data_IF_575578917140
#
_entry.id   IF_575578917140
#
_cell.length_a   1.000
_cell.length_b   1.000
_cell.length_c   1.000
_cell.angle_alpha   90.00
_cell.angle_beta   90.00
_cell.angle_gamma   90.00
#
_symmetry.space_group_name_H-M   'P 1'
#
loop_
_entity.id
_entity.type
_entity.pdbx_description
1 polymer ?
#
# COMPACT_ATOMS: atom_id res chain seq x y z
N UNK A 1 -16.42 30.46 13.76
CA UNK A 1 -15.18 30.85 13.94
C UNK A 1 -14.33 29.91 13.99
N UNK A 2 -14.07 28.95 14.60
CA UNK A 2 -13.24 28.10 14.55
C UNK A 2 -13.29 27.55 13.46
N UNK A 3 -14.33 26.79 12.65
CA UNK A 3 -13.78 26.49 11.35
C UNK A 3 -13.27 26.86 10.29
N UNK A 4 -13.95 28.80 10.34
CA UNK A 4 -13.41 29.20 9.57
C UNK A 4 -11.57 29.68 9.58
N UNK A 5 -10.83 29.33 10.84
CA UNK A 5 -9.95 29.80 11.06
C UNK A 5 -8.73 28.10 10.35
N UNK A 6 -9.63 27.08 10.77
CA UNK A 6 -9.04 25.96 10.35
C UNK A 6 -8.68 25.66 8.69
N UNK A 7 -10.22 26.42 8.03
CA UNK A 7 -10.28 26.31 6.71
C UNK A 7 -9.05 27.21 6.38
N UNK A 8 -8.92 28.35 6.67
CA UNK A 8 -8.12 29.57 5.97
C UNK A 8 -6.44 28.87 6.60
N UNK A 9 -6.14 28.06 7.35
CA UNK A 9 -4.55 27.22 7.93
C UNK A 9 -4.69 26.29 6.41
N UNK A 10 -5.57 25.87 6.17
CA UNK A 10 -5.71 24.27 5.58
C UNK A 10 -5.53 25.09 3.92
N UNK A 11 -6.16 26.37 3.53
CA UNK A 11 -5.89 26.97 2.31
C UNK A 11 -4.19 27.42 2.25
N UNK A 12 -3.63 27.87 3.08
CA UNK A 12 -2.26 28.20 3.23
C UNK A 12 -1.79 27.50 2.27
N UNK A 13 -1.61 25.84 3.70
CA UNK A 13 -1.25 24.72 2.82
C UNK A 13 -1.52 24.26 1.46
N UNK A 14 -2.19 24.34 1.02
CA UNK A 14 -2.80 24.28 -0.11
C UNK A 14 -2.33 25.38 -1.17
N UNK A 15 -2.15 26.68 -0.65
CA UNK A 15 -1.44 27.64 -1.66
C UNK A 15 0.65 27.59 -1.78
N UNK A 16 0.96 26.45 -0.44
CA UNK A 16 2.14 26.21 -0.63
C UNK A 16 2.70 25.26 -1.41
N UNK A 17 1.54 24.31 -1.55
CA UNK A 17 1.46 23.09 -2.81
C UNK A 17 1.67 23.46 -4.29
N UNK A 18 0.26 24.35 -4.46
CA UNK A 18 0.38 25.05 -5.29
C UNK A 18 1.92 25.72 -5.77
N UNK A 19 2.51 26.34 -4.97
CA UNK A 19 4.05 26.93 -5.57
C UNK A 19 4.95 26.06 -5.64
N UNK A 20 4.78 24.32 -5.82
CA UNK A 20 5.45 23.76 -5.75
C UNK A 20 6.48 23.68 -4.52
N UNK A 21 6.07 23.62 -3.12
CA UNK A 21 6.46 23.40 -1.75
C UNK A 21 6.31 22.00 -1.87
N UNK A 22 5.28 21.74 -1.42
CA UNK A 22 4.68 20.59 -1.05
C UNK A 22 4.20 20.21 -2.61
N UNK A 23 4.17 18.82 -3.09
CA UNK A 23 4.19 17.90 -4.22
C UNK A 23 3.45 16.41 -3.86
N UNK A 24 2.54 15.75 -3.94
CA UNK A 24 2.24 14.47 -4.37
C UNK A 24 3.67 13.85 -4.94
N UNK A 25 4.10 12.72 -3.98
CA UNK A 25 4.92 11.85 -4.68
C UNK A 25 4.53 10.82 -5.43
N UNK A 26 5.18 10.53 -6.80
CA UNK A 26 4.70 9.81 -8.04
C UNK A 26 6.03 8.85 -8.41
N UNK A 27 5.71 7.95 -8.53
CA UNK A 27 6.37 6.99 -9.32
C UNK A 27 6.07 6.69 -10.82
N UNK A 28 7.16 6.43 -11.70
CA UNK A 28 6.42 6.18 -12.97
C UNK A 28 6.09 4.97 -13.10
N UNK A 29 4.96 5.03 -14.00
CA UNK A 29 4.21 3.56 -14.45
C UNK A 29 5.34 2.79 -15.15
N UNK A 30 5.72 2.45 -15.31
CA UNK A 30 7.48 1.76 -15.59
C UNK A 30 8.66 1.64 -14.90
N UNK A 31 8.78 2.36 -13.98
CA UNK A 31 9.91 2.65 -13.16
C UNK A 31 10.94 0.89 -12.96
N UNK A 32 10.75 0.12 -14.02
CA UNK A 32 11.79 -1.51 -13.85
C UNK A 32 12.91 -0.91 -13.80
N UNK A 33 13.06 -0.81 -12.61
CA UNK A 33 14.40 -0.57 -11.91
C UNK A 33 15.29 -1.33 -11.11
N UNK A 34 14.64 -1.60 -9.91
CA UNK A 34 15.61 -1.98 -8.94
C UNK A 34 14.53 -3.25 -8.40
N UNK A 35 13.66 -4.09 -8.78
CA UNK A 35 13.05 -4.92 -8.39
C UNK A 35 11.96 -5.43 -8.91
N UNK A 36 11.74 -6.19 -9.79
CA UNK A 36 10.93 -7.27 -10.23
C UNK A 36 10.17 -7.24 -8.68
N UNK A 37 8.64 -6.18 -8.54
CA UNK A 37 7.78 -6.63 -8.04
C UNK A 37 6.77 -7.25 -8.23
N UNK A 38 6.54 -8.87 -8.19
CA UNK A 38 5.59 -9.08 -9.06
C UNK A 38 4.30 -8.93 -8.28
N UNK A 39 4.42 -8.11 -7.37
CA UNK A 39 2.79 -7.52 -6.80
C UNK A 39 2.37 -6.27 -6.93
N UNK A 40 3.23 -5.74 -8.45
CA UNK A 40 2.69 -4.65 -9.17
C UNK A 40 0.82 -5.23 -9.10
N UNK A 41 0.51 -4.04 -8.85
CA UNK A 41 -1.32 -3.89 -9.39
C UNK A 41 -1.43 -2.96 -10.32
N UNK A 42 -1.79 -3.41 -11.76
CA UNK A 42 -2.15 -2.87 -12.54
C UNK A 42 -3.19 -2.12 -12.16
N UNK A 43 -3.58 -0.17 -11.78
CA UNK A 43 -4.78 -0.19 -11.73
C UNK A 43 -6.56 -0.59 -12.62
N UNK A 44 -7.44 -0.62 -11.92
CA UNK A 44 -8.52 -0.88 -13.23
C UNK A 44 -8.59 0.00 -14.45
N UNK A 45 -8.59 -0.43 -15.76
CA UNK A 45 -8.68 0.42 -17.13
C UNK A 45 -10.07 1.71 -16.65
N UNK A 46 -9.46 2.32 -16.89
CA UNK A 46 -10.80 3.57 -17.03
C UNK A 46 -11.11 4.07 -18.03
N UNK A 47 -12.30 4.74 -18.62
CA UNK A 47 -12.35 5.08 -19.60
C UNK A 47 -12.16 6.95 -19.57
N UNK A 48 -11.74 7.56 -18.51
CA UNK A 48 -10.98 8.62 -18.81
C UNK A 48 -9.46 8.88 -17.74
N UNK A 49 -9.42 8.19 -16.69
CA UNK A 49 -8.13 7.92 -16.23
C UNK A 49 -7.00 7.17 -16.26
N UNK A 50 -7.09 6.14 -16.56
CA UNK A 50 -6.38 5.26 -17.57
C UNK A 50 -5.48 5.64 -18.76
N UNK A 51 -6.44 6.97 -19.23
CA UNK A 51 -5.33 7.46 -20.36
C UNK A 51 -5.11 9.13 -20.58
N UNK A 52 -5.54 9.65 -19.39
CA UNK A 52 -4.90 10.87 -18.83
C UNK A 52 -3.25 10.30 -18.22
N UNK A 53 -2.79 11.59 -17.86
CA UNK A 53 -1.37 11.73 -16.87
C UNK A 53 -1.53 12.30 -15.89
N UNK A 54 -1.05 12.22 -14.32
CA UNK A 54 -0.98 12.64 -13.54
C UNK A 54 -1.00 14.46 -13.65
N UNK A 55 -1.75 14.88 -13.06
CA UNK A 55 -3.05 14.34 -11.66
C UNK A 55 -4.47 14.07 -12.25
N UNK A 56 -4.52 14.51 -13.65
CA UNK A 56 -5.44 13.68 -14.26
C UNK A 56 -6.35 12.94 -14.69
N UNK A 57 -5.23 11.41 -14.57
CA UNK A 57 -5.32 10.18 -14.78
C UNK A 57 -3.95 9.74 -13.55
N UNK A 58 -3.78 8.23 -14.38
CA UNK A 58 -2.65 7.42 -13.68
C UNK A 58 -1.93 6.73 -14.53
N UNK A 59 -1.92 7.26 -16.43
CA UNK A 59 -1.58 6.32 -17.30
C UNK A 59 0.32 6.38 -17.05
N UNK A 60 0.75 7.94 -16.17
CA UNK A 60 2.36 7.81 -16.42
C UNK A 60 3.01 7.47 -14.72
N UNK A 61 1.81 7.00 -14.01
CA UNK A 61 2.34 6.65 -12.43
C UNK A 61 2.04 5.28 -12.38
N UNK A 62 2.89 4.61 -11.41
CA UNK A 62 2.53 3.51 -10.73
C UNK A 62 2.05 3.93 -9.26
N UNK A 63 0.49 3.43 -9.26
CA UNK A 63 0.05 4.07 -8.08
C UNK A 63 0.51 3.40 -6.48
N UNK A 64 0.55 1.80 -6.93
CA UNK A 64 0.87 1.08 -5.54
C UNK A 64 2.39 1.32 -4.92
N UNK A 65 3.50 1.98 -5.87
CA UNK A 65 4.48 2.17 -5.44
C UNK A 65 4.39 3.56 -5.09
N UNK A 66 3.53 4.72 -5.63
CA UNK A 66 3.87 5.74 -5.40
C UNK A 66 3.13 6.13 -3.46
N UNK A 67 2.76 4.98 -3.62
CA UNK A 67 2.01 4.92 -2.17
C UNK A 67 2.72 4.23 -1.08
N UNK A 68 3.26 3.47 -1.63
CA UNK A 68 4.09 2.45 -0.82
C UNK A 68 5.50 3.16 -0.16
N UNK A 69 6.04 3.34 -1.20
CA UNK A 69 7.49 4.57 -1.13
C UNK A 69 7.69 5.34 -0.61
N UNK A 70 6.14 6.31 0.22
CA UNK A 70 6.05 7.10 1.39
C UNK A 70 6.61 6.48 2.96
N UNK A 71 6.46 5.06 2.82
CA UNK A 71 6.71 5.16 3.76
C UNK A 71 7.08 3.71 4.61
N UNK A 72 8.43 2.92 3.54
CA UNK A 72 8.92 1.91 3.12
C UNK A 72 10.48 2.38 3.55
N UNK A 73 10.48 3.19 3.54
CA UNK A 73 12.13 4.18 3.69
C UNK A 73 12.87 4.35 2.81
N UNK A 74 11.99 4.28 1.26
CA UNK A 74 13.19 4.59 0.23
C UNK A 74 12.94 5.84 0.02
N UNK A 75 11.86 6.35 0.25
CA UNK A 75 12.52 7.92 -0.17
C UNK A 75 13.03 8.77 1.24
N UNK A 76 14.47 9.20 1.24
CA UNK A 76 14.31 9.95 2.48
C UNK A 76 13.02 11.10 3.14
N UNK A 77 13.16 11.43 4.37
CA UNK A 77 12.37 12.55 4.61
C UNK A 77 12.80 13.78 3.92
N UNK A 78 14.01 14.19 4.11
CA UNK A 78 14.38 15.53 3.14
C UNK A 78 13.87 15.56 2.00
N UNK A 79 13.16 14.47 0.77
CA UNK A 79 13.34 14.71 -0.19
C UNK A 79 11.27 14.29 -0.23
N UNK A 80 10.69 13.83 0.80
CA UNK A 80 9.12 13.25 0.83
C UNK A 80 8.84 14.75 0.63
N UNK A 81 8.10 15.28 -0.46
CA UNK A 81 7.60 17.10 -0.86
C UNK A 81 5.81 16.64 -0.22
N UNK A 82 5.59 15.32 0.17
CA UNK A 82 4.68 15.06 0.74
C UNK A 82 4.63 15.27 2.36
N UNK A 83 5.59 15.47 2.73
CA UNK A 83 5.35 15.88 4.65
C UNK A 83 5.66 16.86 5.02
N UNK A 84 4.47 17.58 5.74
CA UNK A 84 4.44 18.58 5.70
C UNK A 84 4.22 19.20 7.27
N UNK A 85 4.45 18.06 8.26
CA UNK A 85 4.83 18.39 10.00
C UNK A 85 5.32 16.72 10.64
N UNK A 86 6.13 16.27 11.05
CA UNK A 86 6.40 15.20 11.90
C UNK A 86 6.71 15.85 12.94
N UNK A 87 6.50 15.03 14.16
CA UNK A 87 6.56 14.66 15.61
C UNK A 87 8.17 13.75 15.49
N UNK A 88 8.88 14.45 15.32
CA UNK A 88 9.96 13.40 15.04
C UNK A 88 11.12 12.66 16.30
N UNK A 89 10.31 13.06 17.74
CA UNK A 89 10.83 12.79 18.99
C UNK A 89 10.18 11.44 19.18
N UNK A 90 11.25 10.40 19.08
CA UNK A 90 10.96 9.14 19.80
C UNK A 90 11.58 8.75 21.12
N UNK A 91 10.80 9.06 21.87
CA UNK A 91 12.10 8.17 23.43
C UNK A 91 12.27 6.89 23.20
N UNK A 92 11.80 6.58 21.98
CA UNK A 92 11.79 4.57 22.62
C UNK A 92 12.80 4.23 21.63
N UNK A 93 13.19 3.14 21.86
CA UNK A 93 14.44 2.07 21.07
C UNK A 93 13.58 1.80 19.50
N UNK A 94 14.24 2.33 18.27
CA UNK A 94 13.51 2.02 17.24
C UNK A 94 13.83 0.40 16.35
N UNK A 95 14.20 -0.57 17.42
CA UNK A 95 14.63 -1.66 17.10
C UNK A 95 13.94 -2.33 17.35
N UNK A 96 13.47 -2.08 19.08
CA UNK A 96 12.66 -2.77 19.75
C UNK A 96 10.88 -2.04 19.05
N UNK A 97 10.73 -1.34 18.43
CA UNK A 97 9.41 -0.99 17.54
C UNK A 97 9.34 -1.63 16.18
N UNK A 98 10.44 -1.80 15.67
CA UNK A 98 10.74 -2.78 14.42
C UNK A 98 10.03 -3.72 14.45
N UNK A 99 11.02 -4.42 16.13
CA UNK A 99 10.90 -5.81 16.32
C UNK A 99 9.18 -6.44 16.87
N UNK A 100 8.75 -5.15 17.23
CA UNK A 100 6.85 -5.33 17.80
C UNK A 100 6.37 -5.75 16.43
N UNK A 101 6.35 -5.03 15.25
CA UNK A 101 5.97 -4.85 14.38
C UNK A 101 5.90 -5.70 13.16
N UNK A 102 7.55 -6.24 13.12
CA UNK A 102 7.95 -7.51 12.12
C UNK A 102 7.41 -8.46 12.14
N UNK A 103 6.86 -9.70 11.40
CA UNK A 103 6.83 -10.74 10.95
C UNK A 103 7.41 -11.77 11.94
N UNK A 104 7.71 -13.19 12.73
CA UNK A 104 8.02 -13.76 13.15
C UNK A 104 9.37 -14.49 12.69
N UNK A 105 8.97 -14.24 11.49
CA UNK A 105 10.04 -15.04 9.54
C UNK A 105 10.79 -13.82 10.04
N UNK A 106 10.98 -12.56 10.18
CA UNK A 106 11.78 -12.11 9.72
C UNK A 106 12.56 -11.27 11.41
N UNK A 107 12.73 -12.02 12.24
CA UNK A 107 12.82 -12.17 13.40
C UNK A 107 12.47 -11.10 14.20
N UNK A 108 10.87 -10.72 13.90
CA UNK A 108 9.88 -9.92 14.86
C UNK A 108 9.15 -11.12 16.04
N UNK A 109 8.46 -10.09 16.75
CA UNK A 109 8.23 -10.66 17.93
C UNK A 109 6.15 -10.63 17.06
N UNK A 110 5.89 -10.11 15.75
CA UNK A 110 4.52 -10.05 15.40
C UNK A 110 3.20 -10.12 16.61
N UNK A 111 3.31 -8.66 17.31
CA UNK A 111 2.83 -7.93 18.64
C UNK A 111 1.53 -7.38 18.05
N UNK A 112 1.62 -6.83 16.44
CA UNK A 112 1.12 -5.69 16.16
C UNK A 112 0.25 -5.87 15.26
N UNK A 113 -0.69 -5.95 15.61
CA UNK A 113 -1.53 -6.45 13.74
C UNK A 113 -2.64 -5.42 13.07
N UNK A 114 -2.80 -4.75 12.09
CA UNK A 114 -4.41 -4.28 11.35
C UNK A 114 -5.58 -5.57 12.10
N UNK A 115 -6.56 -4.43 12.64
CA UNK A 115 -7.68 -5.24 13.00
C UNK A 115 -8.58 -5.42 11.20
N UNK A 116 -9.39 -6.58 11.64
CA UNK A 116 -9.95 -7.20 10.44
C UNK A 116 -11.09 -5.64 10.41
N UNK A 117 -11.49 -5.16 10.65
CA UNK A 117 -12.52 -3.62 10.69
C UNK A 117 -11.65 -2.65 9.92
N UNK A 118 -10.24 -2.72 10.03
CA UNK A 118 -9.51 -1.53 9.10
C UNK A 118 -9.19 -2.21 7.40
N UNK A 119 -9.10 -3.61 7.52
CA UNK A 119 -8.98 -4.29 6.50
C UNK A 119 -10.01 -4.10 5.19
N UNK A 120 -11.59 -3.94 5.92
CA UNK A 120 -12.14 -3.92 5.42
C UNK A 120 -13.01 -2.43 4.81
N UNK A 121 -11.87 -1.01 5.61
CA UNK A 121 -12.47 -0.25 5.31
C UNK A 121 -11.94 0.42 3.85
N UNK A 122 -10.85 -0.38 3.43
CA UNK A 122 -10.06 -0.85 1.93
C UNK A 122 -11.24 -0.99 1.17
N UNK A 123 -11.25 0.05 -0.36
CA UNK A 123 -11.93 -0.74 -1.25
C UNK A 123 -11.69 -1.95 -2.23
N UNK A 124 -13.00 -2.02 -3.27
CA UNK A 124 -12.22 -3.00 -3.82
C UNK A 124 -11.40 -2.33 -4.96
N UNK A 125 -10.96 -3.01 -6.05
CA UNK A 125 -10.01 -2.34 -7.34
C UNK A 125 -11.45 -1.78 -8.12
N UNK A 126 -12.09 -1.76 -8.07
CA UNK A 126 -13.30 -0.90 -8.74
C UNK A 126 -14.08 0.35 -8.33
N UNK A 127 -13.31 0.38 -7.36
CA UNK A 127 -13.31 1.71 -5.99
C UNK A 127 -14.43 1.48 -5.63
N UNK A 128 -15.33 0.49 -5.09
CA UNK A 128 -16.51 -0.18 -4.50
C UNK A 128 -16.09 0.14 -2.76
N UNK A 129 -17.12 -0.27 -1.82
CA UNK A 129 -16.81 -0.70 -0.84
C UNK A 129 -16.71 -2.19 -0.52
N UNK A 130 -15.64 -2.39 -0.01
CA UNK A 130 -16.38 -4.35 0.31
C UNK A 130 -17.21 -4.71 1.43
N UNK A 131 -17.74 -5.73 0.20
CA UNK A 131 -19.07 -6.00 1.10
C UNK A 131 -18.88 -7.66 1.47
N UNK A 132 -18.82 -7.86 2.83
CA UNK A 132 -18.42 -9.19 3.32
C UNK A 132 -19.72 -10.15 2.74
N UNK A 133 -20.47 -9.93 2.47
CA UNK A 133 -21.79 -10.60 2.17
C UNK A 133 -21.59 -10.79 0.51
N UNK A 134 -20.47 -9.92 -0.08
CA UNK A 134 -20.31 -10.13 -1.46
C UNK A 134 -19.01 -10.94 -1.46
N UNK A 135 -17.93 -9.94 -1.17
CA UNK A 135 -16.86 -9.87 -1.55
C UNK A 135 -16.15 -10.82 -0.33
N UNK A 136 -16.71 -11.22 0.72
CA UNK A 136 -16.02 -12.34 1.50
C UNK A 136 -16.34 -13.56 1.05
N UNK A 137 -15.44 -14.23 0.90
CA UNK A 137 -15.66 -15.59 0.28
C UNK A 137 -15.37 -16.81 1.48
N UNK A 138 -15.08 -16.47 2.47
CA UNK A 138 -14.80 -17.64 3.72
C UNK A 138 -13.80 -17.98 4.28
N UNK A 139 -13.36 -18.32 5.34
CA UNK A 139 -12.76 -19.27 5.75
C UNK A 139 -11.84 -20.14 5.22
N UNK A 140 -12.72 -21.21 4.06
CA UNK A 140 -11.97 -21.73 3.31
C UNK A 140 -11.84 -21.65 2.09
N UNK A 141 -12.09 -20.45 1.80
CA UNK A 141 -11.92 -19.72 0.22
C UNK A 141 -10.28 -19.57 -0.43
N UNK A 142 -9.65 -20.21 -0.50
CA UNK A 142 -8.54 -20.16 -1.05
C UNK A 142 -8.27 -20.44 -2.93
N UNK A 143 -6.79 -19.22 -3.38
CA UNK A 143 -6.79 -19.07 -4.19
C UNK A 143 -6.00 -20.87 -4.60
N UNK A 144 -6.23 -21.26 -5.72
CA UNK A 144 -5.97 -22.60 -6.37
C UNK A 144 -4.43 -22.80 -7.24
N UNK A 145 -4.17 -23.64 -7.63
CA UNK A 145 -2.47 -23.00 -8.48
C UNK A 145 -3.39 -23.24 -9.81
N UNK A 146 -4.65 -22.97 -10.13
CA UNK A 146 -4.96 -22.97 -11.75
C UNK A 146 -5.17 -21.28 -11.53
N UNK A 147 -6.28 -20.80 -10.29
CA UNK A 147 -6.08 -19.87 -10.31
C UNK A 147 -5.44 -18.75 -10.01
N UNK A 148 -4.22 -19.02 -9.64
CA UNK A 148 -2.94 -18.04 -9.43
C UNK A 148 -2.13 -18.02 -10.56
N UNK A 149 -2.02 -19.63 -11.49
CA UNK A 149 -1.12 -19.31 -12.99
C UNK A 149 -2.25 -18.22 -13.87
N UNK A 150 -3.51 -18.32 -13.56
CA UNK A 150 -4.25 -17.27 -14.82
C UNK A 150 -4.06 -16.15 -14.36
N UNK A 151 -3.69 -15.67 -13.42
CA UNK A 151 -3.05 -14.08 -13.01
C UNK A 151 -4.80 -13.60 -12.28
N UNK A 152 -5.97 -14.06 -12.94
CA UNK A 152 -6.68 -13.44 -12.27
C UNK A 152 -7.04 -12.79 -10.59
N UNK A 153 -6.39 -13.60 -10.03
CA UNK A 153 -6.79 -12.88 -8.53
C UNK A 153 -4.73 -12.83 -8.21
N UNK A 154 -3.88 -11.99 -9.30
CA UNK A 154 -2.73 -11.04 -8.63
C UNK A 154 -3.22 -9.82 -7.91
N UNK A 155 -2.31 -10.02 -6.51
CA UNK A 155 -1.08 -10.29 -6.73
C UNK A 155 -1.20 -11.67 -5.60
N UNK A 156 -2.63 -12.16 -5.07
CA UNK A 156 -2.58 -13.70 -4.30
C UNK A 156 -1.56 -14.80 -5.13
N UNK A 157 -1.22 -15.59 -4.61
CA UNK A 157 -0.46 -16.82 -5.47
C UNK A 157 -1.98 -18.05 -4.64
N UNK A 158 -1.23 -19.35 -4.82
CA UNK A 158 -2.23 -20.49 -4.57
C UNK A 158 -1.91 -20.42 -2.89
N UNK A 159 -3.20 -20.99 -2.23
CA UNK A 159 -3.39 -21.04 -0.26
C UNK A 159 -3.77 -19.83 -0.06
N UNK A 160 -3.55 -18.27 -0.81
CA UNK A 160 -3.96 -17.26 0.09
C UNK A 160 -5.60 -17.42 0.35
N UNK A 161 -5.95 -16.79 0.99
CA UNK A 161 -7.31 -16.56 1.21
C UNK A 161 -8.26 -15.33 0.07
N UNK A 162 -9.09 -15.57 -0.27
CA UNK A 162 -9.46 -14.60 -1.37
C UNK A 162 -9.92 -13.57 -0.91
N UNK A 163 -10.47 -13.80 0.15
CA UNK A 163 -11.25 -12.17 0.79
C UNK A 163 -10.05 -11.32 0.98
N UNK A 164 -8.43 -11.65 0.22
CA UNK A 164 -7.50 -10.01 0.16
C UNK A 164 -7.48 -10.14 -1.42
N UNK A 165 -8.17 -10.48 -2.55
CA UNK A 165 -7.83 -10.51 -3.97
C UNK A 165 -9.06 -9.43 -4.39
N UNK A 166 -8.82 -8.36 -5.18
CA UNK A 166 -9.14 -7.45 -6.02
C UNK A 166 -9.51 -6.26 -5.13
N UNK A 167 -8.88 -6.16 -4.36
CA UNK A 167 -8.75 -4.69 -3.75
C UNK A 167 -7.73 -3.43 -3.96
N UNK A 168 -8.31 -2.36 -3.65
CA UNK A 168 -7.19 -1.08 -4.14
C UNK A 168 -5.58 -1.31 -3.74
N UNK A 169 -4.77 -0.12 -4.22
CA UNK A 169 -3.60 -0.83 -4.01
C UNK A 169 -3.10 -0.12 -2.80
N UNK A 170 -3.82 0.82 -2.44
CA UNK A 170 -3.41 1.22 -0.87
C UNK A 170 -3.85 -0.04 0.05
N UNK A 171 -4.29 -0.73 -0.54
CA UNK A 171 -4.69 -2.60 0.75
C UNK A 171 -3.60 -2.83 1.03
N UNK A 172 -2.66 -3.03 -0.51
CA UNK A 172 -1.57 -3.81 -0.49
C UNK A 172 -0.34 -3.37 0.03
N UNK A 173 -0.52 -2.33 -0.17
CA UNK A 173 0.66 -1.53 0.37
C UNK A 173 0.84 -1.20 1.65
N UNK A 174 -0.64 -1.66 2.25
CA UNK A 174 -0.34 -1.05 3.66
C UNK A 174 -0.56 -2.47 4.89
N UNK A 175 -1.42 -3.41 4.08
CA UNK A 175 -2.04 -4.71 4.86
C UNK A 175 -0.95 -5.92 4.64
N UNK A 176 0.04 -6.32 5.24
CA UNK A 176 0.60 -7.58 5.53
C UNK A 176 -0.77 -8.97 5.83
N UNK A 177 -0.75 -9.92 4.59
CA UNK A 177 -1.34 -10.62 5.51
C UNK A 177 -0.88 -12.41 4.67
N UNK A 178 -1.19 -13.15 5.21
CA UNK A 178 -0.47 -14.61 4.81
C UNK A 178 -0.20 -15.04 3.04
N UNK A 179 0.62 -15.43 2.99
CA UNK A 179 1.16 -15.11 1.48
C UNK A 179 1.52 -14.24 0.79
N UNK A 180 1.11 -13.06 1.38
CA UNK A 180 1.74 -11.91 0.29
C UNK A 180 3.01 -11.53 0.47
N UNK A 181 3.62 -11.03 -0.91
CA UNK A 181 4.57 -10.51 -0.89
C UNK A 181 5.67 -9.58 0.11
N UNK A 182 6.44 -10.12 0.68
CA UNK A 182 7.29 -8.75 1.41
C UNK A 182 8.55 -8.86 1.21
N UNK A 183 8.60 -7.35 0.89
CA UNK A 183 10.11 -6.80 0.31
C UNK A 183 10.95 -6.45 0.80
N UNK A 184 11.36 -7.82 1.41
CA UNK A 184 13.05 -7.74 2.08
C UNK A 184 13.85 -7.26 1.90
N UNK A 185 14.59 -6.68 3.06
CA UNK A 185 15.70 -5.86 3.32
C UNK A 185 16.24 -6.99 2.34
N UNK A 186 16.56 -8.01 2.16
CA UNK A 186 17.71 -9.10 2.18
C UNK A 186 17.11 -9.57 0.70
N UNK A 187 17.58 -9.72 -0.18
CA UNK A 187 17.47 -10.26 -1.59
C UNK A 187 17.61 -11.83 -1.57
N UNK A 188 18.15 -12.47 -0.45
CA UNK A 188 17.94 -13.65 -0.31
C UNK A 188 16.81 -14.72 0.54
N UNK A 189 16.33 -13.79 1.10
CA UNK A 189 14.55 -13.90 1.72
C UNK A 189 13.71 -13.14 1.57
N UNK A 190 13.56 -12.39 -0.20
CA UNK A 190 12.48 -12.04 -0.37
C UNK A 190 11.60 -12.44 -1.05
N UNK A 191 11.63 -13.81 -0.38
CA UNK A 191 10.22 -14.62 -0.95
C UNK A 191 9.80 -15.70 -0.42
N UNK A 192 10.14 -15.66 0.80
CA UNK A 192 8.87 -17.07 1.50
C UNK A 192 7.47 -16.53 1.43
N UNK A 193 7.04 -16.81 0.83
CA UNK A 193 5.43 -16.70 0.50
C UNK A 193 4.77 -17.30 1.31
N UNK A 194 5.19 -18.21 2.52
CA UNK A 194 4.69 -19.00 3.48
C UNK A 194 4.74 -17.55 5.00
N UNK A 195 4.69 -16.23 4.64
CA UNK A 195 4.61 -15.21 6.10
C UNK A 195 3.25 -15.76 6.80
N UNK A 196 3.33 -16.69 7.71
CA UNK A 196 2.27 -16.15 8.64
C UNK A 196 2.32 -15.73 9.71
N UNK A 197 1.47 -14.56 9.37
CA UNK A 197 0.87 -13.43 10.15
C UNK A 197 -0.33 -13.89 11.42
#
# INVERSE_FOLDING_TARGET
>A
EKWAKAAAAARDVVELGRKGVYELHTVSAHSTGTIDNPATIAPPTHAVYSHADFPAGWRNIDPLQSYETLFNGVIFPSENKEMIFTTGQNNGDINTMIQHQMPIAFGGYNCHAMTGKQCDAYQMNTGKPFDKTKDWTGDENYVSAEEAASGDWAPLVEGVNKQYGHREPRFYATVAYNGCLWNGTNAVQSYDRNLII
#
